data_IF_243890084966
#
_entry.id   IF_243890084966
#
_cell.length_a   1.000
_cell.length_b   1.000
_cell.length_c   1.000
_cell.angle_alpha   90.00
_cell.angle_beta   90.00
_cell.angle_gamma   90.00
#
_symmetry.space_group_name_H-M   'P 1'
#
loop_
_entity.id
_entity.type
_entity.pdbx_description
1 polymer ?
#
# COMPACT_ATOMS: atom_id res chain seq x y z
N UNK A 1 26.81 1.21 -7.46
CA UNK A 1 25.50 1.80 -7.45
C UNK A 1 25.38 3.02 -5.87
N UNK A 2 25.49 4.37 -6.85
CA UNK A 2 25.26 5.34 -5.79
C UNK A 2 24.14 4.63 -4.63
N UNK A 3 24.40 5.30 -3.61
CA UNK A 3 23.66 4.81 -2.30
C UNK A 3 22.28 5.14 -2.85
N UNK A 4 20.85 4.36 -2.81
CA UNK A 4 19.76 5.31 -3.11
C UNK A 4 19.07 6.24 -2.47
N UNK A 5 18.51 7.77 -2.90
CA UNK A 5 18.68 8.84 -1.65
C UNK A 5 17.70 8.44 -0.89
N UNK A 6 17.90 8.87 0.55
CA UNK A 6 17.09 8.30 1.75
C UNK A 6 16.02 9.55 1.66
N UNK A 7 15.00 8.84 1.78
CA UNK A 7 13.67 9.94 2.18
C UNK A 7 13.06 9.21 3.63
N UNK A 8 12.56 10.27 4.39
CA UNK A 8 11.63 10.17 5.60
C UNK A 8 10.05 10.67 5.39
N UNK A 9 9.26 9.85 5.84
CA UNK A 9 7.90 9.81 5.88
C UNK A 9 7.80 10.24 7.41
N UNK A 10 7.03 11.36 7.62
CA UNK A 10 6.72 12.23 9.25
C UNK A 10 4.92 12.03 9.04
N UNK A 11 4.85 11.52 10.25
CA UNK A 11 3.50 11.88 10.81
C UNK A 11 3.10 12.33 11.92
N UNK A 12 2.22 13.53 12.06
CA UNK A 12 2.94 14.11 13.40
C UNK A 12 1.06 14.06 13.91
N UNK A 13 0.41 14.14 14.99
CA UNK A 13 -0.50 14.36 15.91
C UNK A 13 -1.82 13.65 15.12
N UNK A 14 -1.64 12.97 14.23
CA UNK A 14 -2.75 12.07 13.77
C UNK A 14 -3.74 11.56 14.74
N UNK A 15 -5.27 12.18 14.42
CA UNK A 15 -5.94 11.94 15.29
C UNK A 15 -7.52 11.46 14.44
N UNK A 16 -7.92 10.55 14.53
CA UNK A 16 -9.43 9.84 14.17
C UNK A 16 -10.62 9.74 14.94
N UNK A 17 -11.50 10.17 15.16
CA UNK A 17 -12.80 9.74 15.75
C UNK A 17 -13.93 9.23 14.72
N UNK A 18 -14.81 8.39 15.27
CA UNK A 18 -16.24 7.93 15.00
C UNK A 18 -17.07 8.32 15.25
N UNK A 19 -18.10 9.45 15.69
CA UNK A 19 -18.74 9.82 16.37
C UNK A 19 -18.12 10.52 17.60
N UNK A 20 -18.31 9.51 19.02
CA UNK A 20 -17.64 9.86 20.10
C UNK A 20 -16.74 9.14 20.37
N UNK A 21 -16.57 7.76 19.55
CA UNK A 21 -15.45 6.90 19.76
C UNK A 21 -13.95 7.36 19.01
N UNK A 22 -12.57 7.63 19.77
CA UNK A 22 -11.64 7.94 19.49
C UNK A 22 -10.95 6.85 18.82
N UNK A 23 -10.66 6.92 18.05
CA UNK A 23 -9.26 5.78 17.35
C UNK A 23 -8.03 5.86 16.80
N UNK A 24 -7.85 7.19 17.09
CA UNK A 24 -6.49 7.44 17.05
C UNK A 24 -6.46 9.12 17.57
N UNK A 25 -5.28 9.11 18.86
CA UNK A 25 -4.79 9.98 19.65
C UNK A 25 -3.71 10.64 19.49
N UNK A 26 -2.97 11.94 18.88
CA UNK A 26 -1.92 12.04 18.51
C UNK A 26 -0.83 11.18 18.32
N UNK A 27 -1.28 10.71 17.04
CA UNK A 27 -0.01 9.55 16.74
C UNK A 27 0.52 10.10 15.86
N UNK A 28 2.44 9.90 16.48
CA UNK A 28 3.20 10.01 15.75
C UNK A 28 4.12 9.01 14.88
N UNK A 29 4.46 9.29 13.79
CA UNK A 29 4.98 8.20 12.80
C UNK A 29 6.25 8.94 12.59
N UNK A 30 7.62 7.93 12.34
CA UNK A 30 8.84 8.30 11.31
C UNK A 30 9.33 7.30 10.60
N UNK A 31 9.29 7.26 9.03
CA UNK A 31 9.68 6.22 8.37
C UNK A 31 10.76 6.63 7.81
N UNK A 32 11.94 5.60 7.53
CA UNK A 32 12.94 6.17 6.28
C UNK A 32 12.56 5.30 5.58
N UNK A 33 13.06 5.65 4.35
CA UNK A 33 13.01 4.22 2.95
C UNK A 33 14.20 3.34 2.87
N UNK A 34 14.38 2.31 2.59
CA UNK A 34 15.54 1.41 3.04
C UNK A 34 15.59 0.38 4.00
N UNK A 35 14.79 1.04 5.06
CA UNK A 35 14.33 -0.13 6.15
C UNK A 35 12.45 -0.55 5.96
N UNK A 36 12.56 -1.19 6.89
CA UNK A 36 11.09 -1.89 6.57
C UNK A 36 10.49 -1.64 8.47
N UNK A 37 9.16 -1.21 8.59
CA UNK A 37 8.90 -0.57 10.25
C UNK A 37 7.52 -1.27 10.15
N UNK A 38 7.77 -1.94 11.62
CA UNK A 38 6.57 -2.71 11.53
C UNK A 38 5.11 -1.81 13.25
N UNK A 39 4.45 -1.65 12.43
CA UNK A 39 3.07 -0.77 13.24
C UNK A 39 2.28 -2.22 14.12
N UNK A 40 2.75 -2.60 15.43
CA UNK A 40 2.26 -3.21 16.21
C UNK A 40 0.94 -2.67 17.17
N UNK A 41 -0.32 -3.54 17.66
CA UNK A 41 -0.64 -3.23 18.42
C UNK A 41 -2.02 -4.46 18.45
N UNK A 42 -3.03 -4.12 19.39
CA UNK A 42 -4.23 -5.02 19.62
C UNK A 42 -5.28 -4.97 18.07
N UNK A 43 -6.04 -5.87 17.80
CA UNK A 43 -7.18 -5.71 17.21
C UNK A 43 -8.15 -4.41 17.36
N UNK A 44 -8.05 -3.52 16.40
CA UNK A 44 -9.23 -2.63 16.67
C UNK A 44 -8.50 -1.46 17.48
N UNK A 45 -7.26 -1.32 18.06
CA UNK A 45 -6.80 -0.29 17.85
C UNK A 45 -6.08 1.14 16.90
N UNK A 46 -6.41 0.98 15.58
CA UNK A 46 -6.64 1.50 14.30
C UNK A 46 -5.84 1.78 13.59
N UNK A 47 -4.63 0.70 13.43
CA UNK A 47 -3.43 0.41 12.69
C UNK A 47 -4.14 0.53 10.80
N UNK A 48 -5.21 -0.05 10.98
CA UNK A 48 -5.63 0.03 9.45
C UNK A 48 -6.35 1.36 8.87
N UNK A 49 -6.70 2.03 9.95
CA UNK A 49 -7.08 3.47 10.26
C UNK A 49 -5.60 3.95 9.63
N UNK A 50 -4.66 4.25 9.93
CA UNK A 50 -3.85 4.82 10.05
C UNK A 50 -3.06 4.64 8.49
N UNK A 51 -2.89 3.44 8.28
CA UNK A 51 -2.69 2.84 7.02
C UNK A 51 -3.31 3.60 5.58
N UNK A 52 -5.06 3.54 5.76
CA UNK A 52 -6.12 3.91 5.17
C UNK A 52 -5.66 6.33 5.48
N UNK A 53 -5.46 6.36 6.04
CA UNK A 53 -5.38 7.92 6.41
C UNK A 53 -3.69 8.39 5.48
N UNK A 54 -3.12 7.38 5.63
CA UNK A 54 -1.37 7.54 4.51
C UNK A 54 -1.82 7.65 3.05
N UNK A 55 -2.69 6.36 2.85
CA UNK A 55 -2.84 5.97 1.60
C UNK A 55 -3.74 7.02 1.07
N UNK A 56 -4.61 7.93 1.63
CA UNK A 56 -5.57 9.40 1.37
C UNK A 56 -6.92 8.62 1.33
N UNK A 57 -7.04 7.36 1.59
CA UNK A 57 -8.74 6.27 1.55
C UNK A 57 -9.27 7.20 2.45
N UNK A 58 -9.07 7.30 3.93
CA UNK A 58 -9.69 7.45 4.90
C UNK A 58 -9.60 8.78 5.63
N UNK A 59 -10.20 9.95 5.65
CA UNK A 59 -9.95 11.25 6.11
C UNK A 59 -9.83 11.26 7.48
N UNK A 60 -8.71 12.06 8.36
CA UNK A 60 -8.34 12.27 9.38
C UNK A 60 -8.78 13.61 10.03
N UNK A 61 -9.47 13.18 11.33
CA UNK A 61 -10.24 14.66 12.15
C UNK A 61 -8.70 15.64 11.94
N UNK A 62 -7.37 15.19 12.46
CA UNK A 62 -6.77 16.31 12.06
C UNK A 62 -5.07 15.13 11.68
N UNK A 63 -4.18 15.62 11.05
CA UNK A 63 -2.97 14.68 10.88
C UNK A 63 -1.65 15.90 10.07
N UNK A 64 -1.03 15.89 10.62
CA UNK A 64 0.39 16.54 9.98
C UNK A 64 1.18 15.66 8.89
N UNK A 65 1.15 15.58 7.70
CA UNK A 65 1.97 14.65 7.13
C UNK A 65 3.15 15.24 6.49
N UNK A 66 4.27 15.15 6.46
CA UNK A 66 5.73 15.30 5.59
C UNK A 66 6.40 14.26 5.39
N UNK A 67 6.94 14.59 3.73
CA UNK A 67 8.21 13.75 3.24
C UNK A 67 9.35 14.70 2.98
N UNK A 68 10.46 14.54 3.58
CA UNK A 68 11.65 15.41 3.64
C UNK A 68 11.13 16.80 3.96
N UNK A 69 10.70 16.96 4.90
CA UNK A 69 10.58 17.78 5.80
C UNK A 69 9.20 18.86 4.92
N UNK A 70 8.64 18.33 4.15
CA UNK A 70 7.66 18.86 3.23
C UNK A 70 6.32 18.63 3.29
N UNK A 71 5.34 19.71 3.78
CA UNK A 71 4.39 19.25 3.92
C UNK A 71 3.52 18.75 3.13
N UNK A 72 2.33 17.86 2.71
CA UNK A 72 1.17 17.59 2.16
C UNK A 72 -0.08 17.48 2.61
N UNK A 73 -0.80 18.01 1.83
CA UNK A 73 -2.43 17.92 2.17
C UNK A 73 -2.83 16.15 2.12
N UNK A 74 -2.00 15.36 0.99
CA UNK A 74 -2.38 14.32 0.65
C UNK A 74 -1.62 13.89 -0.15
N UNK A 75 -0.69 12.10 0.24
CA UNK A 75 0.12 11.63 -0.57
C UNK A 75 0.12 11.55 -2.33
N UNK A 76 1.11 11.12 -3.08
CA UNK A 76 0.37 11.13 -4.25
C UNK A 76 0.54 9.44 -4.78
N UNK A 77 0.48 8.49 -5.70
CA UNK A 77 0.76 7.29 -5.80
C UNK A 77 2.13 6.96 -5.89
N UNK A 78 3.10 8.03 -6.25
CA UNK A 78 4.12 7.98 -6.13
C UNK A 78 5.53 7.87 -5.66
N UNK A 79 4.26 8.22 -3.75
CA UNK A 79 4.99 8.83 -2.46
C UNK A 79 4.44 7.56 -1.97
N UNK A 80 3.41 7.05 -1.82
CA UNK A 80 2.51 6.13 -1.17
C UNK A 80 1.95 5.00 -2.00
N UNK A 81 2.27 3.67 -1.84
CA UNK A 81 1.29 2.86 -2.16
C UNK A 81 0.60 2.10 -0.94
N UNK A 82 -0.47 1.67 -0.90
CA UNK A 82 -1.28 0.62 -0.21
C UNK A 82 -1.72 -0.29 -0.62
N UNK A 83 -1.41 -1.73 0.29
CA UNK A 83 -2.35 -2.98 -0.17
C UNK A 83 -3.26 -3.29 0.30
N UNK A 84 -4.50 -3.20 0.10
CA UNK A 84 -5.74 -3.08 1.21
C UNK A 84 -5.61 -4.49 1.83
N UNK A 85 -6.85 -4.35 2.82
CA UNK A 85 -6.54 -6.24 3.28
C UNK A 85 -7.61 -6.84 2.36
N UNK A 86 -8.78 -6.16 1.54
CA UNK A 86 -9.86 -6.87 0.51
C UNK A 86 -9.05 -6.87 -0.94
N UNK A 87 -9.55 -7.33 -1.81
CA UNK A 87 -9.26 -7.84 -3.18
C UNK A 87 -9.59 -5.85 -3.88
N UNK A 88 -8.62 -5.53 -4.89
CA UNK A 88 -8.77 -4.61 -5.02
C UNK A 88 -8.82 -4.18 -6.50
N UNK A 89 -8.54 -5.48 -7.30
CA UNK A 89 -7.92 -5.86 -8.62
C UNK A 89 -9.47 -6.18 -9.41
N UNK A 90 -10.40 -5.15 -10.05
CA UNK A 90 -11.58 -6.18 -10.53
C UNK A 90 -11.81 -7.67 -11.27
N UNK A 91 -12.65 -9.15 -10.49
CA UNK A 91 -12.48 -9.90 -10.83
C UNK A 91 -12.37 -10.08 -12.61
N UNK A 92 -13.41 -9.39 -13.06
CA UNK A 92 -13.31 -9.35 -14.57
C UNK A 92 -12.50 -9.24 -15.17
N UNK A 93 -11.15 -8.41 -15.02
CA UNK A 93 -10.32 -8.41 -15.55
C UNK A 93 -9.15 -9.52 -16.04
N UNK A 94 -8.40 -9.45 -17.15
CA UNK A 94 -7.54 -10.78 -17.51
C UNK A 94 -6.15 -10.12 -16.73
N UNK A 95 -5.43 -11.63 -16.38
CA UNK A 95 -3.89 -11.37 -15.85
C UNK A 95 -3.04 -10.35 -16.30
N UNK A 96 -3.17 -10.52 -17.73
CA UNK A 96 -1.95 -9.82 -18.58
C UNK A 96 -2.42 -8.59 -18.72
N UNK A 97 -3.88 -8.20 -18.68
CA UNK A 97 -4.37 -6.89 -18.61
C UNK A 97 -4.45 -5.82 -17.48
N UNK A 98 -4.51 -6.74 -15.95
CA UNK A 98 -4.33 -6.05 -14.72
C UNK A 98 -2.74 -5.79 -14.62
N UNK A 99 -2.27 -6.59 -15.10
CA UNK A 99 -0.50 -6.05 -14.98
C UNK A 99 0.16 -5.04 -15.49
N UNK A 100 -0.55 -4.70 -16.70
CA UNK A 100 -0.45 -3.91 -17.87
C UNK A 100 -1.05 -2.31 -17.32
N UNK A 101 -2.14 -2.74 -17.03
CA UNK A 101 -2.35 -1.24 -16.55
C UNK A 101 -1.82 -0.80 -15.01
N UNK A 102 -1.04 -1.37 -14.39
CA UNK A 102 0.40 -1.38 -13.19
C UNK A 102 1.71 -1.11 -14.38
N UNK A 103 1.89 -1.02 -15.51
CA UNK A 103 2.94 -0.80 -16.17
C UNK A 103 3.76 -1.81 -15.59
N UNK A 104 3.56 -3.37 -15.50
CA UNK A 104 4.55 -4.47 -14.75
C UNK A 104 3.99 -5.45 -16.56
N UNK A 105 4.78 -6.23 -16.47
CA UNK A 105 5.04 -7.29 -17.26
C UNK A 105 4.78 -8.75 -16.95
N UNK A 106 4.40 -9.80 -17.57
CA UNK A 106 3.86 -10.72 -17.12
C UNK A 106 5.08 -11.96 -16.84
N UNK A 107 6.17 -11.60 -17.56
CA UNK A 107 6.84 -12.14 -17.49
C UNK A 107 8.37 -12.09 -16.24
N UNK A 108 8.24 -11.02 -15.59
CA UNK A 108 8.75 -10.44 -13.99
C UNK A 108 7.21 -11.41 -13.11
N UNK A 109 6.16 -11.41 -13.07
CA UNK A 109 5.40 -11.49 -12.46
C UNK A 109 5.79 -13.59 -12.59
N UNK A 110 5.64 -14.04 -13.53
CA UNK A 110 6.30 -15.69 -13.86
C UNK A 110 7.76 -16.17 -13.11
N UNK A 111 8.44 -14.83 -13.19
CA UNK A 111 10.15 -15.19 -12.94
C UNK A 111 9.96 -15.48 -11.60
N UNK A 112 9.23 -14.61 -10.90
CA UNK A 112 9.22 -15.13 -9.24
C UNK A 112 8.11 -15.78 -8.84
N UNK A 113 7.18 -16.48 -8.76
CA UNK A 113 6.39 -17.46 -8.90
C UNK A 113 5.55 -17.85 -10.13
N UNK A 114 6.23 -18.78 -10.66
CA UNK A 114 6.16 -19.59 -11.77
C UNK A 114 4.59 -20.57 -12.06
N UNK A 115 4.23 -20.70 -10.79
CA UNK A 115 2.58 -21.09 -11.10
C UNK A 115 1.68 -20.26 -11.60
N UNK A 116 1.82 -19.13 -12.41
CA UNK A 116 1.48 -18.03 -12.85
C UNK A 116 1.66 -18.74 -14.35
N UNK A 117 2.06 -19.13 -14.34
CA UNK A 117 2.79 -19.40 -16.12
C UNK A 117 1.22 -20.11 -17.02
N UNK A 118 0.56 -21.22 -16.14
CA UNK A 118 -0.77 -22.14 -16.75
C UNK A 118 -1.72 -21.12 -16.57
N UNK A 119 -1.74 -19.60 -15.84
CA UNK A 119 -3.31 -18.87 -15.78
C UNK A 119 -3.12 -17.75 -16.42
N UNK A 120 -2.28 -17.61 -17.43
CA UNK A 120 -1.94 -16.22 -18.90
C UNK A 120 -3.15 -15.82 -19.48
N UNK A 121 -4.23 -16.37 -19.31
CA UNK A 121 -5.36 -16.03 -20.04
C UNK A 121 -6.64 -15.85 -19.25
N UNK A 122 -6.34 -16.47 -17.54
CA UNK A 122 -7.53 -16.49 -16.32
C UNK A 122 -7.92 -15.30 -16.37
N UNK A 123 -9.12 -14.82 -15.88
CA UNK A 123 -9.47 -13.86 -15.32
C UNK A 123 -9.42 -13.84 -13.28
N UNK A 124 -9.25 -12.39 -12.90
CA UNK A 124 -8.85 -12.53 -11.59
C UNK A 124 -9.30 -12.49 -10.88
N UNK A 125 -10.72 -13.47 -11.23
CA UNK A 125 -11.80 -13.99 -10.16
C UNK A 125 -11.94 -15.29 -10.18
N UNK A 126 -11.21 -15.64 -11.22
CA UNK A 126 -10.85 -17.08 -11.31
C UNK A 126 -9.35 -17.78 -10.55
N UNK A 127 -8.36 -16.80 -10.07
CA UNK A 127 -7.69 -17.32 -9.55
C UNK A 127 -8.26 -17.31 -7.85
N UNK A 128 -7.33 -18.42 -7.35
CA UNK A 128 -8.09 -19.04 -5.74
C UNK A 128 -7.44 -17.60 -4.98
N UNK A 129 -8.24 -17.31 -4.00
CA UNK A 129 -7.66 -16.00 -3.09
C UNK A 129 -6.56 -16.14 -2.48
N UNK A 130 -5.60 -17.19 -2.97
CA UNK A 130 -3.99 -17.02 -2.52
C UNK A 130 -2.87 -16.20 -3.64
N UNK A 131 -3.68 -16.88 -5.02
CA UNK A 131 -3.23 -16.61 -6.00
C UNK A 131 -3.08 -14.84 -6.37
N UNK A 132 -4.86 -14.65 -6.11
CA UNK A 132 -4.92 -13.55 -6.05
C UNK A 132 -4.27 -12.50 -5.03
N UNK A 133 -3.82 -12.79 -3.83
CA UNK A 133 -2.84 -11.86 -3.14
C UNK A 133 -1.83 -11.96 -3.28
N UNK A 134 -1.36 -12.64 -4.12
CA UNK A 134 0.32 -12.79 -4.46
C UNK A 134 0.47 -11.46 -5.21
N UNK A 135 -0.58 -11.89 -6.54
CA UNK A 135 -0.58 -10.98 -7.73
C UNK A 135 -0.57 -9.31 -7.20
N UNK A 136 -1.62 -9.26 -6.30
CA UNK A 136 -1.49 -8.18 -5.65
C UNK A 136 -1.00 -7.73 -5.01
N UNK A 137 0.20 -8.31 -4.36
CA UNK A 137 1.08 -7.94 -3.60
C UNK A 137 2.87 -7.72 -4.43
N UNK A 138 2.46 -8.42 -5.55
CA UNK A 138 3.48 -8.02 -6.38
C UNK A 138 3.20 -6.62 -7.20
N UNK A 139 1.74 -6.38 -7.43
CA UNK A 139 1.66 -5.15 -8.40
C UNK A 139 1.95 -3.91 -7.56
N UNK A 140 1.80 -4.11 -6.09
CA UNK A 140 2.10 -2.99 -4.97
C UNK A 140 3.40 -3.31 -5.03
N UNK A 141 4.66 -4.25 -4.58
CA UNK A 141 5.89 -3.80 -4.22
C UNK A 141 6.44 -3.68 -5.45
N UNK A 142 6.27 -3.87 -6.58
CA UNK A 142 6.89 -3.38 -7.97
C UNK A 142 6.72 -2.10 -8.48
N UNK A 143 5.77 -1.41 -7.65
CA UNK A 143 5.39 0.15 -8.21
C UNK A 143 6.47 0.74 -7.67
N UNK A 144 6.69 2.14 -8.40
CA UNK A 144 7.53 3.02 -8.20
C UNK A 144 7.59 3.97 -6.91
N UNK A 145 6.78 3.56 -6.11
CA UNK A 145 6.53 4.64 -5.08
C UNK A 145 7.33 4.52 -3.77
N UNK A 146 7.78 5.74 -3.33
CA UNK A 146 9.21 5.44 -2.27
C UNK A 146 8.93 4.97 -1.20
N UNK A 147 7.59 4.59 -0.40
CA UNK A 147 7.16 4.06 0.83
C UNK A 147 6.00 3.11 0.53
N UNK A 148 5.74 2.06 0.99
CA UNK A 148 5.00 0.58 0.47
C UNK A 148 4.24 0.42 1.82
N UNK A 149 3.31 0.47 1.55
CA UNK A 149 2.31 0.03 3.21
C UNK A 149 1.61 -1.37 2.96
N UNK A 150 1.82 -2.28 3.73
CA UNK A 150 1.18 -4.01 3.20
C UNK A 150 0.64 -3.90 4.91
#
# INVERSE_FOLDING_TARGET
MPPAEKHILEIDSAELAFGERRILSGVYLLVETGGVTAVLGRNGCGKSCLMKILSGSLKAGFCSMRIDGKWHRRFTEKEIRYLPQHPFIPGWLRLERALGDFGLQREDLERWFPEFIPLRETRIGELSGGEQRILECFIILRSPARFILL
#
